data_IF_667212703668
#
_entry.id   IF_667212703668
#
_cell.length_a   1.000
_cell.length_b   1.000
_cell.length_c   1.000
_cell.angle_alpha   90.00
_cell.angle_beta   90.00
_cell.angle_gamma   90.00
#
_symmetry.space_group_name_H-M   'P 1'
#
loop_
_entity.id
_entity.type
_entity.pdbx_description
1 polymer ?
#
# COMPACT_ATOMS: atom_id res chain seq x y z
N UNK A 1 -1.19 -9.43 -25.17
CA UNK A 1 -0.46 -7.76 -24.87
C UNK A 1 -1.23 -6.99 -23.97
N UNK A 2 -2.62 -6.59 -24.33
CA UNK A 2 -3.58 -5.60 -23.19
C UNK A 2 -2.94 -5.92 -21.82
N UNK A 3 -3.49 -7.01 -21.49
CA UNK A 3 -3.52 -7.37 -20.17
C UNK A 3 -2.01 -7.67 -19.36
N UNK A 4 -0.88 -7.82 -20.46
CA UNK A 4 0.39 -7.69 -19.98
C UNK A 4 0.74 -6.47 -19.38
N UNK A 5 0.22 -5.32 -20.11
CA UNK A 5 0.96 -3.92 -19.94
C UNK A 5 -0.24 -3.31 -19.01
N UNK A 6 -1.69 -3.92 -18.91
CA UNK A 6 -2.56 -3.54 -17.57
C UNK A 6 -1.75 -3.67 -15.96
N UNK A 7 -1.63 -5.28 -16.52
CA UNK A 7 -0.92 -6.12 -14.95
C UNK A 7 0.80 -5.01 -14.49
N UNK A 8 1.22 -4.92 -15.60
CA UNK A 8 2.88 -4.24 -15.44
C UNK A 8 2.45 -2.72 -14.92
N UNK A 9 1.86 -1.79 -15.00
CA UNK A 9 1.46 -0.87 -15.12
C UNK A 9 0.93 -0.51 -14.12
N UNK A 10 0.03 -1.42 -13.45
CA UNK A 10 -1.13 -1.34 -12.47
C UNK A 10 -0.17 -1.83 -11.38
N UNK A 11 0.62 -2.68 -11.26
CA UNK A 11 1.65 -3.38 -10.14
C UNK A 11 3.06 -2.29 -10.20
N UNK A 12 3.34 -1.89 -11.26
CA UNK A 12 4.63 -1.03 -11.20
C UNK A 12 4.82 0.12 -10.53
N UNK A 13 3.84 1.32 -11.11
CA UNK A 13 3.90 2.64 -10.67
C UNK A 13 3.42 3.08 -9.38
N UNK A 14 2.27 1.88 -9.01
CA UNK A 14 1.49 2.15 -7.74
C UNK A 14 2.42 1.62 -6.17
N UNK A 15 3.04 0.10 -6.84
CA UNK A 15 3.85 0.33 -5.54
C UNK A 15 5.20 0.82 -5.60
N UNK A 16 5.72 1.29 -6.04
CA UNK A 16 6.76 2.06 -6.33
C UNK A 16 6.75 3.17 -5.50
N UNK A 17 5.59 4.16 -5.77
CA UNK A 17 5.19 5.13 -5.29
C UNK A 17 4.84 4.55 -3.87
N UNK A 18 3.85 3.68 -3.82
CA UNK A 18 3.69 3.42 -1.57
C UNK A 18 5.13 3.29 -0.97
N UNK A 19 6.07 2.35 -1.95
CA UNK A 19 7.42 2.75 -1.14
C UNK A 19 8.22 3.89 -0.65
N UNK A 20 8.16 4.58 -1.93
CA UNK A 20 8.93 5.92 -2.25
C UNK A 20 8.31 6.67 -0.49
N UNK A 21 6.71 6.83 -1.22
CA UNK A 21 6.16 7.47 0.42
C UNK A 21 6.54 6.71 1.88
N UNK A 22 6.89 5.27 1.88
CA UNK A 22 7.04 4.66 3.16
C UNK A 22 8.87 4.85 3.35
N UNK A 23 9.53 5.11 2.74
CA UNK A 23 10.73 5.49 3.38
C UNK A 23 10.50 6.94 3.61
N UNK A 24 9.69 7.69 2.65
CA UNK A 24 9.62 9.21 3.50
C UNK A 24 8.99 9.77 4.76
N UNK A 25 8.08 8.89 5.17
CA UNK A 25 7.51 9.00 5.87
C UNK A 25 8.27 8.54 7.44
N UNK A 26 9.22 7.01 7.02
CA UNK A 26 10.15 6.67 8.22
C UNK A 26 11.16 7.53 8.45
N UNK A 27 11.70 8.51 7.20
CA UNK A 27 12.41 9.57 7.31
C UNK A 27 12.30 10.66 7.99
N UNK A 28 11.22 11.05 7.79
CA UNK A 28 10.38 12.03 9.16
C UNK A 28 10.12 11.93 10.21
N UNK A 29 9.95 10.28 10.62
CA UNK A 29 9.50 9.77 12.02
C UNK A 29 10.49 9.01 12.04
N UNK A 30 11.94 9.10 12.72
CA UNK A 30 12.66 8.30 13.30
C UNK A 30 12.05 6.93 14.13
N UNK A 31 11.52 7.48 14.86
CA UNK A 31 11.08 6.70 16.30
C UNK A 31 10.56 5.82 15.64
N UNK A 32 9.29 6.36 14.49
CA UNK A 32 8.53 4.94 13.48
C UNK A 32 9.60 3.70 13.07
N UNK A 33 10.91 4.34 12.54
CA UNK A 33 11.83 4.09 11.64
C UNK A 33 12.39 3.04 12.52
N UNK A 34 13.10 3.42 13.88
CA UNK A 34 13.45 2.26 14.89
C UNK A 34 12.54 1.25 15.40
N UNK A 35 11.10 1.42 15.61
CA UNK A 35 10.11 0.55 16.07
C UNK A 35 9.97 -0.74 14.67
N UNK A 36 10.16 -0.18 13.54
CA UNK A 36 10.45 -1.11 12.42
C UNK A 36 11.15 -1.89 12.26
N UNK A 37 12.59 -1.46 12.51
CA UNK A 37 13.97 -2.04 12.23
C UNK A 37 13.81 -2.95 13.62
N UNK A 38 13.68 -2.60 15.00
CA UNK A 38 13.35 -3.10 16.19
C UNK A 38 12.42 -4.40 15.77
N UNK A 39 11.45 -4.61 15.03
CA UNK A 39 10.39 -5.51 14.72
C UNK A 39 11.34 -6.52 13.85
N UNK A 40 11.85 -6.10 12.79
CA UNK A 40 12.45 -7.05 12.07
C UNK A 40 13.69 -7.66 13.02
N UNK A 41 14.19 -7.18 13.82
CA UNK A 41 15.62 -7.73 14.44
C UNK A 41 15.13 -8.97 15.39
N UNK A 42 13.67 -8.46 16.11
CA UNK A 42 13.28 -9.48 16.58
C UNK A 42 12.30 -10.69 15.87
N UNK A 43 11.69 -10.63 15.19
CA UNK A 43 11.13 -11.58 13.94
C UNK A 43 11.64 -12.33 13.05
N UNK A 44 13.00 -11.46 12.33
CA UNK A 44 13.96 -12.20 11.34
C UNK A 44 15.06 -12.52 11.68
N UNK A 45 15.77 -11.51 12.42
CA UNK A 45 16.65 -11.67 13.35
C UNK A 45 17.79 -11.32 11.78
N UNK A 46 19.51 -11.71 12.63
CA UNK A 46 20.17 -11.74 11.63
C UNK A 46 20.93 -12.29 10.72
N UNK A 47 20.61 -13.26 10.53
CA UNK A 47 21.20 -14.31 9.64
C UNK A 47 20.89 -14.50 8.41
N UNK A 48 19.30 -14.25 8.05
CA UNK A 48 18.50 -14.82 7.11
C UNK A 48 18.01 -13.14 6.21
N UNK A 49 17.30 -13.44 5.14
CA UNK A 49 16.55 -12.54 4.22
C UNK A 49 15.95 -12.88 5.06
N UNK A 50 14.19 -11.70 4.77
CA UNK A 50 13.19 -11.66 5.16
C UNK A 50 11.81 -12.76 3.97
N UNK A 51 10.85 -13.10 4.72
CA UNK A 51 10.18 -14.26 3.71
C UNK A 51 9.04 -14.30 3.95
N UNK A 52 7.64 -14.34 3.05
CA UNK A 52 6.32 -14.03 2.65
C UNK A 52 5.73 -14.52 4.08
N UNK A 53 6.44 -15.78 4.45
CA UNK A 53 5.73 -15.90 5.97
C UNK A 53 6.20 -15.91 7.16
N UNK A 54 6.82 -14.67 6.94
CA UNK A 54 7.36 -13.87 8.43
C UNK A 54 6.07 -12.54 8.02
N UNK A 55 5.11 -12.35 7.56
CA UNK A 55 4.60 -11.28 7.20
C UNK A 55 3.46 -11.23 8.05
N UNK A 56 2.86 -12.55 8.88
CA UNK A 56 2.00 -12.58 9.79
C UNK A 56 2.28 -11.98 11.10
N UNK A 57 4.03 -11.73 11.48
CA UNK A 57 4.68 -11.67 12.51
C UNK A 57 5.13 -9.78 12.71
N UNK A 58 5.00 -9.59 11.18
CA UNK A 58 5.39 -8.56 11.27
C UNK A 58 4.31 -7.16 11.46
N UNK A 59 3.71 -7.72 12.18
CA UNK A 59 2.51 -6.51 12.57
C UNK A 59 2.02 -4.92 12.93
N UNK A 60 3.67 -4.16 13.56
CA UNK A 60 3.95 -3.30 13.11
C UNK A 60 4.67 -2.64 12.26
N UNK A 61 5.08 -3.50 11.32
CA UNK A 61 5.41 -2.96 9.83
C UNK A 61 4.07 -2.73 8.70
N UNK A 62 3.40 -3.90 9.08
CA UNK A 62 2.00 -3.99 8.39
C UNK A 62 1.73 -2.86 9.07
N UNK A 63 1.16 -2.39 10.09
CA UNK A 63 0.64 -0.98 10.52
C UNK A 63 1.01 -0.04 9.74
N UNK A 64 2.93 0.15 9.68
CA UNK A 64 3.35 1.38 9.32
C UNK A 64 2.93 1.39 7.72
N UNK A 65 2.80 0.21 6.79
CA UNK A 65 2.31 0.42 5.44
C UNK A 65 0.66 1.03 5.67
N UNK A 66 0.41 0.18 6.07
CA UNK A 66 -1.42 0.73 6.14
C UNK A 66 -1.22 2.01 6.34
N UNK A 67 -0.95 2.56 7.06
CA UNK A 67 -0.72 3.84 7.53
C UNK A 67 -0.40 5.01 6.74
N UNK A 68 1.01 4.44 5.86
CA UNK A 68 1.15 5.39 4.34
C UNK A 68 0.13 5.48 3.49
N UNK A 69 -0.79 4.27 3.53
CA UNK A 69 -1.45 3.92 2.48
C UNK A 69 -2.60 5.22 2.88
N UNK A 70 -3.24 5.08 3.79
CA UNK A 70 -3.84 5.99 4.27
C UNK A 70 -3.41 7.54 4.26
N UNK A 71 -2.24 7.75 4.45
CA UNK A 71 -1.43 9.15 4.43
C UNK A 71 -1.59 9.56 2.71
N UNK A 72 -0.93 8.97 2.38
CA UNK A 72 -0.54 9.08 0.60
C UNK A 72 -1.18 8.11 -0.24
N UNK A 73 -2.31 9.03 -0.66
CA UNK A 73 -3.19 7.89 -1.28
C UNK A 73 -2.33 7.65 -2.74
N UNK A 74 -2.13 6.93 -3.06
CA UNK A 74 -1.11 7.01 -4.48
C UNK A 74 -2.59 6.91 -5.47
N UNK A 75 -3.67 6.52 -5.48
CA UNK A 75 -4.56 6.87 -6.51
C UNK A 75 -5.73 7.30 -5.69
N UNK A 76 -6.07 8.27 -5.36
CA UNK A 76 -6.92 9.44 -4.43
C UNK A 76 -8.05 8.99 -5.47
N UNK A 77 -8.34 8.79 -6.48
CA UNK A 77 -9.64 8.99 -7.22
C UNK A 77 -9.54 7.46 -8.22
N UNK A 78 -9.96 6.47 -7.83
CA UNK A 78 -9.84 5.04 -8.62
C UNK A 78 -10.89 5.41 -10.23
N UNK A 79 -10.03 4.15 -11.01
CA UNK A 79 -10.60 4.14 -11.93
C UNK A 79 -11.69 4.66 -12.59
N UNK A 80 -12.40 5.41 -13.38
CA UNK A 80 -13.58 6.07 -13.99
C UNK A 80 -14.54 5.00 -13.78
N UNK A 81 -15.88 5.10 -13.24
CA UNK A 81 -16.50 3.76 -13.23
C UNK A 81 -18.13 4.24 -13.79
N UNK A 82 -18.99 3.93 -14.27
CA UNK A 82 -20.15 4.02 -15.21
C UNK A 82 -21.22 3.12 -14.72
N UNK A 83 -22.27 3.91 -14.87
CA UNK A 83 -23.60 2.79 -14.36
C UNK A 83 -23.91 1.95 -15.65
N UNK A 84 -24.30 0.49 -15.42
CA UNK A 84 -24.61 -0.09 -16.50
C UNK A 84 -25.97 0.11 -16.79
N UNK A 85 -26.73 0.79 -15.94
CA UNK A 85 -28.71 1.06 -16.45
C UNK A 85 -28.57 1.88 -15.59
N UNK A 86 -29.71 2.66 -16.15
CA UNK A 86 -30.41 3.91 -14.86
C UNK A 86 -30.34 3.30 -13.59
N UNK A 87 -30.02 4.15 -12.51
CA UNK A 87 -30.21 4.19 -11.28
C UNK A 87 -30.31 5.00 -10.25
N UNK A 88 -30.49 5.00 -8.73
CA UNK A 88 -31.09 5.84 -8.15
C UNK A 88 -29.89 6.21 -6.76
N UNK A 89 -29.28 6.86 -6.59
CA UNK A 89 -28.18 7.40 -5.67
C UNK A 89 -28.36 8.50 -4.84
N UNK A 90 -28.53 7.76 -3.69
CA UNK A 90 -29.21 9.15 -2.42
C UNK A 90 -30.06 10.31 -3.40
N UNK A 91 -31.45 9.51 -4.02
CA UNK A 91 -32.58 10.46 -4.56
C UNK A 91 -31.75 11.04 -5.77
N UNK A 92 -30.52 10.77 -6.22
CA UNK A 92 -30.64 11.36 -7.42
C UNK A 92 -30.24 10.30 -8.79
N UNK A 93 -30.83 10.95 -9.84
CA UNK A 93 -30.85 9.86 -10.59
C UNK A 93 -29.83 9.55 -11.36
N UNK A 94 -29.29 8.56 -11.73
CA UNK A 94 -27.86 8.92 -12.74
C UNK A 94 -28.00 7.80 -13.91
N UNK A 95 -28.34 8.44 -14.63
CA UNK A 95 -28.49 7.52 -16.25
C UNK A 95 -27.24 6.30 -16.43
#
# INVERSE_FOLDING_TARGET
>A
MMVCMDLFIGGSQTTSNTLDFAFLAMILHPDVQRQVHTEIDAVIGHDRAPALNDQRRMVYTEAVLMEVQRLYHVVPLGGPRRVLRDTTLHNYHIP
#
